data_IF_719367937934
#
_entry.id   IF_719367937934
#
_cell.length_a   1.000
_cell.length_b   1.000
_cell.length_c   1.000
_cell.angle_alpha   90.00
_cell.angle_beta   90.00
_cell.angle_gamma   90.00
#
_symmetry.space_group_name_H-M   'P 1'
#
loop_
_entity.id
_entity.type
_entity.pdbx_description
1 polymer ?
#
# COMPACT_ATOMS: atom_id res chain seq x y z
N UNK A 1 -12.27 32.96 -27.79
CA UNK A 1 -12.39 34.08 -28.61
C UNK A 1 -12.25 33.48 -29.89
N UNK A 2 -10.84 32.96 -30.12
CA UNK A 2 -10.42 32.38 -31.88
C UNK A 2 -11.78 31.64 -32.65
N UNK A 3 -12.09 30.56 -31.48
CA UNK A 3 -13.01 29.50 -31.83
C UNK A 3 -14.36 30.30 -32.52
N UNK A 4 -14.60 31.01 -31.64
CA UNK A 4 -15.85 32.16 -32.10
C UNK A 4 -16.03 32.58 -32.93
N UNK A 5 -14.51 33.63 -33.28
CA UNK A 5 -14.60 34.31 -34.55
C UNK A 5 -14.49 33.72 -35.56
N UNK A 6 -13.63 32.17 -35.82
CA UNK A 6 -13.70 31.22 -36.82
C UNK A 6 -14.89 30.98 -37.42
N UNK A 7 -15.45 30.47 -36.45
CA UNK A 7 -17.11 29.64 -37.20
C UNK A 7 -18.05 30.89 -36.91
N UNK A 8 -18.15 31.98 -36.42
CA UNK A 8 -18.71 33.44 -36.94
C UNK A 8 -18.34 33.58 -38.80
N UNK A 9 -17.39 33.47 -38.76
CA UNK A 9 -16.76 33.85 -40.50
C UNK A 9 -17.32 32.80 -41.13
N UNK A 10 -16.87 31.32 -40.85
CA UNK A 10 -17.16 30.40 -41.51
C UNK A 10 -19.27 30.49 -41.73
N UNK A 11 -19.89 30.77 -40.86
CA UNK A 11 -21.82 30.81 -40.96
C UNK A 11 -21.43 32.29 -41.83
N UNK A 12 -20.73 33.50 -41.80
CA UNK A 12 -21.02 34.23 -42.61
C UNK A 12 -20.88 34.40 -44.03
N UNK A 13 -19.72 33.28 -44.30
CA UNK A 13 -19.21 32.95 -45.85
C UNK A 13 -19.75 31.99 -46.52
N UNK A 14 -21.18 31.13 -45.31
CA UNK A 14 -21.80 30.19 -45.67
C UNK A 14 -22.71 30.49 -46.47
N UNK A 15 -23.12 31.89 -45.98
CA UNK A 15 -24.37 32.45 -46.87
C UNK A 15 -24.39 33.41 -48.20
N UNK A 16 -23.34 33.50 -48.22
CA UNK A 16 -22.79 33.60 -49.79
C UNK A 16 -22.57 32.93 -50.73
N UNK A 17 -22.54 31.72 -50.82
CA UNK A 17 -22.01 30.19 -50.81
C UNK A 17 -23.62 29.94 -51.82
N UNK A 18 -23.93 29.72 -53.06
CA UNK A 18 -24.84 29.68 -53.45
C UNK A 18 -24.36 28.01 -54.24
N UNK A 19 -25.48 27.11 -54.61
CA UNK A 19 -26.07 25.85 -54.63
C UNK A 19 -27.26 25.41 -54.29
N UNK A 20 -27.37 24.13 -54.76
CA UNK A 20 -28.82 23.54 -55.21
C UNK A 20 -29.08 22.65 -54.07
N UNK A 21 -27.85 22.02 -53.37
CA UNK A 21 -28.09 21.22 -52.49
C UNK A 21 -27.04 21.65 -51.58
N UNK A 22 -27.37 20.94 -49.99
CA UNK A 22 -26.61 21.77 -49.25
C UNK A 22 -25.52 20.86 -49.25
N UNK A 23 -24.84 20.07 -49.47
CA UNK A 23 -23.35 19.01 -49.88
C UNK A 23 -22.49 20.14 -51.08
N UNK A 24 -23.26 21.16 -52.18
CA UNK A 24 -22.54 21.99 -53.02
C UNK A 24 -22.09 23.37 -52.38
N UNK A 25 -23.48 23.71 -51.24
CA UNK A 25 -22.74 24.81 -50.74
C UNK A 25 -21.78 24.49 -49.46
N UNK A 26 -21.40 23.92 -49.07
CA UNK A 26 -20.28 23.01 -48.28
C UNK A 26 -19.06 23.03 -49.18
N UNK A 27 -19.20 22.08 -50.49
CA UNK A 27 -18.13 22.14 -51.43
C UNK A 27 -17.46 23.99 -51.76
N UNK A 28 -18.48 24.27 -52.36
CA UNK A 28 -18.29 26.05 -52.31
C UNK A 28 -17.44 27.15 -51.37
N UNK A 29 -18.10 26.50 -50.30
CA UNK A 29 -17.74 27.20 -48.75
C UNK A 29 -16.11 26.66 -48.60
N UNK A 30 -15.62 25.59 -48.92
CA UNK A 30 -14.39 24.89 -48.43
C UNK A 30 -13.21 25.52 -49.19
N UNK A 31 -13.53 25.73 -50.58
CA UNK A 31 -13.00 26.51 -51.77
C UNK A 31 -12.67 27.55 -51.54
N UNK A 32 -13.39 28.64 -50.65
CA UNK A 32 -13.08 29.67 -50.45
C UNK A 32 -12.92 29.93 -49.05
N UNK A 33 -12.50 29.34 -48.25
CA UNK A 33 -12.18 29.69 -47.23
C UNK A 33 -11.64 31.14 -47.03
N UNK A 34 -10.97 31.23 -47.83
CA UNK A 34 -9.37 32.28 -47.40
C UNK A 34 -10.44 33.39 -47.59
N UNK A 35 -11.19 33.51 -48.29
CA UNK A 35 -12.21 35.00 -48.93
C UNK A 35 -12.89 35.88 -46.97
N UNK A 36 -13.13 34.72 -46.30
CA UNK A 36 -13.73 34.79 -45.11
C UNK A 36 -12.64 35.39 -44.05
N UNK A 37 -11.66 35.54 -44.13
CA UNK A 37 -10.73 35.91 -43.57
C UNK A 37 -9.93 36.94 -44.02
N UNK A 38 -10.17 37.35 -45.15
CA UNK A 38 -9.60 38.57 -45.80
C UNK A 38 -10.69 39.97 -45.05
N UNK A 39 -11.37 40.43 -44.33
CA UNK A 39 -11.81 40.93 -43.51
C UNK A 39 -12.01 41.06 -42.11
N UNK A 40 -11.10 41.31 -41.50
CA UNK A 40 -10.98 41.25 -39.99
C UNK A 40 -12.03 40.84 -38.92
N UNK A 41 -13.04 41.39 -39.76
CA UNK A 41 -14.13 42.16 -38.56
C UNK A 41 -15.10 41.18 -38.30
N UNK A 42 -15.70 40.50 -37.42
CA UNK A 42 -16.60 39.71 -37.62
C UNK A 42 -17.82 40.15 -37.90
N UNK A 43 -19.01 39.17 -38.02
CA UNK A 43 -20.52 39.44 -38.82
C UNK A 43 -21.13 39.69 -37.44
N UNK A 44 -21.68 41.16 -37.61
CA UNK A 44 -22.40 41.38 -36.32
C UNK A 44 -24.22 40.82 -36.46
N UNK A 45 -24.46 40.03 -37.16
CA UNK A 45 -25.78 39.39 -37.95
C UNK A 45 -25.78 38.64 -36.71
N UNK A 46 -27.10 38.69 -35.87
CA UNK A 46 -27.57 37.91 -34.60
C UNK A 46 -27.56 36.39 -34.91
N UNK A 47 -27.61 35.68 -36.40
CA UNK A 47 -27.78 34.32 -36.73
C UNK A 47 -26.33 34.12 -36.76
N UNK A 48 -25.22 34.98 -37.24
CA UNK A 48 -24.02 34.21 -37.35
C UNK A 48 -23.17 34.15 -35.85
N UNK A 49 -23.82 35.29 -34.76
CA UNK A 49 -23.74 35.28 -33.46
C UNK A 49 -23.88 33.69 -32.65
N UNK A 50 -24.99 33.61 -33.15
CA UNK A 50 -25.48 32.55 -32.28
C UNK A 50 -24.76 31.52 -32.70
N UNK A 51 -24.50 31.16 -33.91
CA UNK A 51 -23.36 29.95 -34.70
C UNK A 51 -22.28 30.18 -34.00
N UNK A 52 -21.69 31.43 -34.09
CA UNK A 52 -20.45 30.76 -33.44
C UNK A 52 -20.13 30.70 -32.04
N UNK A 53 -21.44 31.31 -31.02
CA UNK A 53 -21.54 30.83 -29.43
C UNK A 53 -21.47 29.50 -29.35
N UNK A 54 -22.46 29.19 -30.34
CA UNK A 54 -23.08 27.83 -30.36
C UNK A 54 -21.74 26.70 -30.70
N UNK A 55 -21.07 27.19 -31.44
CA UNK A 55 -19.48 26.42 -31.89
C UNK A 55 -18.50 26.34 -30.88
N UNK A 56 -18.14 27.07 -30.26
CA UNK A 56 -17.40 27.57 -29.59
C UNK A 56 -17.75 26.95 -27.85
N UNK A 57 -19.27 26.72 -27.56
CA UNK A 57 -19.41 26.26 -26.26
C UNK A 57 -19.73 24.68 -26.57
N UNK A 58 -19.50 24.16 -27.70
CA UNK A 58 -19.32 22.32 -28.49
C UNK A 58 -18.28 22.43 -27.94
N UNK A 59 -17.35 23.28 -28.67
CA UNK A 59 -15.47 22.57 -28.78
C UNK A 59 -15.29 22.83 -26.97
N UNK A 60 -15.96 23.66 -26.56
CA UNK A 60 -15.60 24.06 -24.80
C UNK A 60 -16.34 22.98 -23.95
N UNK A 61 -17.27 22.30 -24.78
CA UNK A 61 -17.82 21.02 -23.61
C UNK A 61 -16.84 20.06 -24.13
N UNK A 62 -16.67 19.59 -25.92
CA UNK A 62 -15.92 18.82 -26.13
C UNK A 62 -14.25 18.37 -25.02
N UNK A 63 -13.38 19.78 -25.10
CA UNK A 63 -12.32 20.13 -24.39
C UNK A 63 -12.57 19.64 -23.31
N UNK A 64 -13.91 20.43 -22.49
CA UNK A 64 -13.81 19.62 -21.16
C UNK A 64 -14.08 18.46 -20.65
N UNK A 65 -14.87 17.47 -21.54
CA UNK A 65 -15.37 16.12 -21.38
C UNK A 65 -13.92 14.83 -21.84
N UNK A 66 -13.29 15.43 -22.80
CA UNK A 66 -11.41 15.12 -23.28
C UNK A 66 -10.74 15.18 -21.66
N UNK A 67 -11.18 16.06 -21.25
CA UNK A 67 -10.10 16.56 -19.69
C UNK A 67 -10.32 15.80 -18.64
N UNK A 68 -11.54 15.97 -18.52
CA UNK A 68 -11.90 15.18 -17.38
C UNK A 68 -11.69 13.35 -17.42
N UNK A 69 -11.75 12.90 -18.87
CA UNK A 69 -11.64 11.72 -18.93
C UNK A 69 -10.12 11.55 -19.81
N UNK A 70 -9.19 12.70 -19.43
CA UNK A 70 -7.68 12.23 -19.27
C UNK A 70 -6.99 11.30 -18.29
N UNK A 71 -6.53 10.21 -19.30
CA UNK A 71 -6.19 8.93 -18.42
C UNK A 71 -4.72 9.71 -17.73
N UNK A 72 -4.81 9.19 -16.52
CA UNK A 72 -3.25 9.94 -15.87
C UNK A 72 -1.98 9.08 -16.12
N UNK A 73 -1.62 9.66 -17.51
CA UNK A 73 -0.28 9.22 -17.98
C UNK A 73 0.95 9.56 -17.32
N UNK A 74 1.67 8.89 -16.66
CA UNK A 74 2.97 8.82 -16.13
C UNK A 74 3.88 9.00 -17.44
N UNK A 75 4.59 9.63 -18.11
CA UNK A 75 5.14 10.01 -19.60
C UNK A 75 6.53 9.99 -18.88
N UNK A 76 7.46 9.19 -19.42
CA UNK A 76 8.84 8.88 -18.92
C UNK A 76 9.32 7.97 -17.77
N UNK A 77 8.01 7.66 -16.95
CA UNK A 77 8.68 6.40 -16.08
C UNK A 77 7.44 5.01 -16.26
N UNK A 78 7.93 4.81 -18.02
CA UNK A 78 7.18 3.45 -18.31
C UNK A 78 7.48 2.25 -17.56
N UNK A 79 8.93 2.87 -17.32
CA UNK A 79 9.90 1.70 -16.93
C UNK A 79 9.98 1.26 -15.68
N UNK A 80 9.27 2.05 -14.80
CA UNK A 80 9.15 2.49 -13.28
C UNK A 80 10.34 3.50 -13.11
N UNK A 81 9.91 4.08 -11.98
CA UNK A 81 9.96 5.32 -10.93
C UNK A 81 10.90 5.04 -9.79
N UNK A 82 11.29 3.44 -9.58
CA UNK A 82 12.27 2.85 -8.79
C UNK A 82 13.80 3.55 -8.60
N UNK A 83 13.66 4.03 -7.44
CA UNK A 83 15.39 3.99 -7.17
C UNK A 83 16.31 3.71 -6.16
N UNK A 84 17.13 3.93 -5.45
CA UNK A 84 17.74 3.82 -4.29
C UNK A 84 17.03 4.88 -3.50
N UNK A 85 16.38 4.17 -2.75
CA UNK A 85 16.39 5.13 -1.55
C UNK A 85 17.20 5.69 -0.61
N UNK A 86 17.18 6.81 0.34
CA UNK A 86 18.36 7.45 1.29
C UNK A 86 17.53 7.48 2.26
N UNK A 87 18.65 7.38 3.28
CA UNK A 87 18.19 7.77 5.07
C UNK A 87 16.91 8.82 5.12
N UNK A 88 17.06 10.26 4.51
CA UNK A 88 16.34 11.14 4.09
C UNK A 88 14.22 10.69 3.94
N UNK A 89 14.49 9.26 2.80
CA UNK A 89 13.33 9.26 2.49
C UNK A 89 12.84 8.46 3.37
N UNK A 90 13.38 7.92 4.30
CA UNK A 90 12.79 7.01 5.45
C UNK A 90 12.33 7.17 6.45
N UNK A 91 13.27 8.70 7.08
CA UNK A 91 12.76 9.39 8.32
C UNK A 91 11.58 9.66 8.24
N UNK A 92 10.65 10.31 7.70
CA UNK A 92 9.19 10.56 8.13
C UNK A 92 8.56 9.31 8.31
N UNK A 93 9.06 7.94 8.52
CA UNK A 93 8.33 7.34 8.25
C UNK A 93 9.16 6.61 10.20
N UNK A 94 10.04 6.83 10.36
CA UNK A 94 10.76 6.80 11.89
C UNK A 94 9.96 6.85 13.02
N UNK A 95 10.22 6.30 14.04
CA UNK A 95 9.63 7.36 15.42
C UNK A 95 10.92 7.71 15.79
N UNK A 96 10.67 8.58 16.70
CA UNK A 96 11.89 9.43 17.65
C UNK A 96 12.05 8.24 18.48
N UNK A 97 11.79 7.72 18.95
CA UNK A 97 12.39 6.60 20.12
C UNK A 97 12.95 5.24 19.45
N UNK A 98 13.97 5.11 19.24
CA UNK A 98 15.06 3.93 18.34
C UNK A 98 13.99 2.49 19.01
N UNK A 99 13.45 2.14 20.00
CA UNK A 99 12.80 1.14 20.96
C UNK A 99 11.53 0.72 20.23
N UNK A 100 11.03 1.88 19.24
CA UNK A 100 9.22 1.88 19.00
C UNK A 100 9.53 1.60 17.81
N UNK A 101 10.64 1.03 16.74
CA UNK A 101 11.09 1.14 15.55
C UNK A 101 11.11 -0.38 14.94
N UNK A 102 10.64 -1.14 14.15
CA UNK A 102 11.44 -2.52 13.39
C UNK A 102 12.46 -1.73 12.77
N UNK A 103 13.39 -2.55 13.06
CA UNK A 103 15.01 -2.94 12.30
C UNK A 103 14.81 -3.63 11.39
N UNK A 104 15.05 -2.17 10.61
CA UNK A 104 15.26 -3.01 8.80
C UNK A 104 17.16 -2.88 8.37
N UNK A 105 17.57 -1.97 8.67
CA UNK A 105 19.04 -1.57 8.39
C UNK A 105 20.16 -1.11 9.55
N UNK A 106 20.81 -0.61 9.37
CA UNK A 106 22.28 0.21 10.38
C UNK A 106 21.12 1.88 10.22
N UNK A 107 20.94 2.03 8.95
CA UNK A 107 20.02 3.51 9.74
C UNK A 107 18.47 3.45 8.90
N UNK A 108 17.45 2.41 8.46
CA UNK A 108 16.72 2.31 7.88
C UNK A 108 15.98 1.78 9.01
N UNK A 109 14.35 2.07 9.48
CA UNK A 109 13.58 1.49 10.33
C UNK A 109 12.25 1.92 10.27
N UNK A 110 11.63 1.13 10.92
CA UNK A 110 10.35 1.81 10.69
C UNK A 110 8.96 1.69 11.94
N UNK A 111 8.38 2.81 12.08
CA UNK A 111 7.76 3.24 13.18
C UNK A 111 6.90 1.63 13.53
N UNK A 112 6.77 1.29 14.76
CA UNK A 112 5.92 0.59 15.13
C UNK A 112 4.42 0.86 15.64
N UNK A 113 4.42 2.73 15.48
CA UNK A 113 2.98 2.93 15.87
C UNK A 113 1.84 2.71 14.88
N UNK A 114 0.48 2.54 14.64
CA UNK A 114 -0.10 2.08 13.49
C UNK A 114 -0.83 3.55 13.25
N UNK A 115 -0.97 4.24 14.34
CA UNK A 115 -1.64 6.17 13.80
C UNK A 115 -0.67 7.07 14.09
N UNK A 116 0.37 7.29 13.17
CA UNK A 116 1.30 8.07 13.08
C UNK A 116 1.16 9.83 12.89
N UNK A 117 0.98 10.91 13.23
CA UNK A 117 0.70 12.13 13.30
C UNK A 117 -0.19 12.55 12.25
N UNK A 118 0.78 12.12 11.17
CA UNK A 118 0.66 13.03 9.52
C UNK A 118 0.34 10.54 8.87
N UNK A 119 -1.77 10.88 8.62
CA UNK A 119 -1.72 9.53 8.36
C UNK A 119 -1.19 9.09 6.87
N UNK A 120 -0.49 10.24 6.03
CA UNK A 120 0.52 10.03 4.95
C UNK A 120 1.44 8.74 5.05
N UNK A 121 2.48 8.67 6.30
CA UNK A 121 3.48 8.07 6.72
C UNK A 121 2.86 6.99 7.19
N UNK A 122 2.06 6.64 7.51
CA UNK A 122 1.33 5.18 7.87
C UNK A 122 1.91 3.85 6.91
N UNK A 123 2.24 3.05 7.06
CA UNK A 123 2.86 1.80 6.14
C UNK A 123 2.25 0.44 6.84
N UNK A 124 2.60 -0.74 6.01
CA UNK A 124 1.91 -1.89 6.37
C UNK A 124 3.57 -2.46 7.16
N UNK A 125 3.43 -2.91 8.28
CA UNK A 125 4.49 -3.63 9.13
C UNK A 125 4.87 -4.34 9.00
N UNK A 126 4.33 -5.52 8.13
CA UNK A 126 4.76 -6.77 7.56
C UNK A 126 6.24 -6.77 6.78
N UNK A 127 7.25 -7.40 6.98
CA UNK A 127 8.29 -7.60 6.61
C UNK A 127 8.44 -8.99 5.96
N UNK A 128 9.16 -9.02 4.70
CA UNK A 128 9.71 -9.60 4.07
C UNK A 128 10.70 -9.88 3.99
N UNK A 129 11.54 -11.16 3.79
CA UNK A 129 13.24 -10.80 3.86
C UNK A 129 13.64 -12.14 3.12
N UNK A 130 14.13 -11.70 2.19
CA UNK A 130 14.38 -12.80 0.71
C UNK A 130 16.03 -12.82 0.76
N UNK A 131 16.53 -14.00 1.42
CA UNK A 131 18.12 -14.29 1.42
C UNK A 131 18.31 -15.99 1.14
N UNK A 132 19.30 -16.21 0.76
CA UNK A 132 19.63 -17.86 0.17
C UNK A 132 20.53 -18.45 1.76
N UNK A 133 20.46 -19.41 1.62
CA UNK A 133 20.87 -20.62 2.79
C UNK A 133 22.51 -19.68 3.14
N UNK A 134 23.03 -19.80 4.46
CA UNK A 134 24.06 -18.82 5.19
C UNK A 134 23.65 -17.63 5.17
N UNK A 135 22.91 -16.75 4.30
CA UNK A 135 22.95 -15.43 4.04
C UNK A 135 22.49 -14.25 5.66
N UNK A 136 22.63 -14.59 6.70
CA UNK A 136 22.50 -14.61 8.15
C UNK A 136 21.54 -14.00 8.58
N UNK A 137 19.91 -14.69 7.84
CA UNK A 137 18.97 -13.91 7.84
C UNK A 137 17.92 -13.57 9.38
N UNK A 138 18.65 -14.46 10.39
CA UNK A 138 18.38 -15.10 12.18
C UNK A 138 19.00 -14.29 12.53
N UNK A 139 20.64 -13.85 12.12
CA UNK A 139 22.12 -13.51 12.93
C UNK A 139 21.58 -11.30 12.07
N UNK A 140 21.25 -10.97 11.66
CA UNK A 140 21.09 -9.77 10.85
C UNK A 140 19.97 -9.34 10.99
N UNK A 141 18.83 -10.13 11.09
CA UNK A 141 17.71 -9.41 10.90
C UNK A 141 16.75 -9.88 12.40
N UNK A 142 16.55 -11.11 12.55
CA UNK A 142 15.62 -11.77 13.27
C UNK A 142 15.99 -11.49 15.15
N UNK A 143 17.41 -11.59 15.52
CA UNK A 143 18.29 -11.22 16.65
C UNK A 143 18.06 -10.05 17.15
N UNK A 144 18.50 -8.61 16.18
CA UNK A 144 18.55 -7.72 16.24
C UNK A 144 16.93 -7.36 16.76
N UNK A 145 15.92 -7.49 16.19
CA UNK A 145 14.75 -7.24 16.72
C UNK A 145 14.19 -7.92 17.60
N UNK A 146 14.50 -9.07 18.27
CA UNK A 146 14.72 -9.40 19.48
C UNK A 146 15.04 -9.17 20.50
N UNK A 147 16.49 -8.86 20.51
CA UNK A 147 17.20 -8.00 21.61
C UNK A 147 17.00 -6.52 21.72
N UNK A 148 15.99 -6.23 21.09
CA UNK A 148 15.46 -4.61 21.08
C UNK A 148 14.47 -4.84 22.01
N UNK A 149 13.88 -6.05 21.80
CA UNK A 149 12.73 -6.04 23.35
C UNK A 149 12.05 -4.59 23.66
N UNK A 150 11.29 -4.65 22.56
CA UNK A 150 10.38 -3.10 22.13
C UNK A 150 8.83 -3.12 23.31
N UNK A 151 9.13 -1.94 23.98
CA UNK A 151 8.16 -2.06 24.91
C UNK A 151 6.76 -2.17 24.28
N UNK A 152 6.01 -3.10 25.16
CA UNK A 152 4.80 -3.68 24.97
C UNK A 152 4.14 -4.16 23.91
N UNK A 153 5.31 -5.33 23.30
CA UNK A 153 5.46 -5.93 21.68
C UNK A 153 5.65 -7.52 22.69
N UNK A 154 4.97 -8.38 22.42
CA UNK A 154 4.94 -9.56 22.39
C UNK A 154 5.35 -10.55 21.20
N UNK A 155 6.80 -11.34 21.48
CA UNK A 155 7.39 -11.80 20.51
C UNK A 155 6.67 -13.11 20.22
N UNK A 156 6.04 -14.33 19.16
CA UNK A 156 5.91 -15.57 18.84
C UNK A 156 6.96 -15.50 17.54
N UNK A 157 8.19 -16.64 17.58
CA UNK A 157 8.90 -16.89 16.96
C UNK A 157 8.98 -18.57 16.77
N UNK A 158 9.06 -19.05 15.15
CA UNK A 158 8.94 -20.18 15.12
C UNK A 158 10.43 -20.12 15.12
N UNK A 159 10.80 -21.63 15.43
CA UNK A 159 12.73 -21.44 15.49
C UNK A 159 12.95 -22.89 15.02
N UNK A 160 12.84 -23.36 13.92
CA UNK A 160 13.38 -24.64 13.77
C UNK A 160 14.45 -25.30 14.27
N UNK A 161 15.43 -24.48 14.26
CA UNK A 161 16.89 -24.92 14.62
C UNK A 161 16.52 -24.84 16.10
N UNK A 162 15.84 -24.14 17.07
CA UNK A 162 15.94 -24.27 18.56
C UNK A 162 17.02 -23.24 19.06
N UNK A 163 17.99 -22.12 17.64
CA UNK A 163 19.25 -21.58 18.60
C UNK A 163 19.03 -20.21 19.02
N UNK A 164 17.54 -19.98 18.40
CA UNK A 164 17.23 -18.22 18.91
C UNK A 164 16.85 -18.06 20.37
N UNK A 165 16.21 -19.47 21.07
CA UNK A 165 15.80 -19.59 22.39
C UNK A 165 17.38 -19.59 23.75
N UNK A 166 18.04 -20.83 23.26
CA UNK A 166 19.13 -20.57 23.52
C UNK A 166 20.16 -19.60 23.24
N UNK A 167 20.07 -18.65 22.36
CA UNK A 167 20.98 -17.53 22.46
C UNK A 167 20.54 -15.88 22.88
N UNK A 168 19.20 -16.09 23.03
CA UNK A 168 18.37 -14.79 23.29
C UNK A 168 17.39 -15.22 24.80
N UNK A 169 17.55 -16.36 25.08
CA UNK A 169 16.11 -16.81 26.42
C UNK A 169 16.84 -16.07 27.39
N UNK A 170 17.97 -15.98 27.85
CA UNK A 170 18.60 -15.39 28.96
C UNK A 170 18.40 -13.91 29.18
N UNK A 171 18.61 -13.57 27.96
CA UNK A 171 18.20 -12.21 27.67
C UNK A 171 17.25 -11.54 28.20
N UNK A 172 16.21 -12.51 27.14
CA UNK A 172 14.81 -11.80 27.56
C UNK A 172 13.97 -12.71 28.76
N UNK A 173 14.65 -13.41 29.44
CA UNK A 173 14.32 -13.55 30.68
C UNK A 173 14.27 -12.92 31.74
N UNK A 174 15.58 -11.87 31.33
CA UNK A 174 15.67 -10.68 32.72
C UNK A 174 15.00 -9.40 31.65
N UNK A 175 14.85 -9.24 30.99
CA UNK A 175 13.98 -7.95 30.35
C UNK A 175 14.67 -7.03 30.29
N UNK A 176 14.27 -6.00 29.68
CA UNK A 176 15.03 -4.37 29.46
C UNK A 176 14.71 -3.93 31.14
N UNK A 177 15.47 -2.52 31.73
CA UNK A 177 15.57 -2.02 32.35
C UNK A 177 13.65 -1.05 32.88
N UNK A 178 13.23 -0.94 33.76
CA UNK A 178 12.21 -0.66 33.90
C UNK A 178 12.42 1.03 34.22
N UNK A 179 11.66 1.92 32.72
CA UNK A 179 12.10 2.63 32.54
C UNK A 179 10.52 3.93 33.01
N UNK A 180 11.34 5.15 33.68
CA UNK A 180 10.24 5.89 34.23
C UNK A 180 10.65 7.34 33.66
N UNK A 181 10.03 8.32 33.22
CA UNK A 181 10.19 9.57 33.19
C UNK A 181 12.45 9.69 32.11
N UNK A 182 12.68 8.39 31.34
CA UNK A 182 13.83 8.37 30.63
C UNK A 182 14.73 7.97 31.93
N UNK A 183 14.59 7.55 32.98
CA UNK A 183 15.14 6.97 33.78
C UNK A 183 15.02 5.69 34.26
N UNK A 184 16.38 4.64 34.80
CA UNK A 184 15.98 3.60 35.07
C UNK A 184 15.52 3.26 36.63
N UNK A 185 14.05 2.55 36.89
CA UNK A 185 13.56 2.89 38.22
C UNK A 185 14.41 2.46 39.21
N UNK A 186 14.93 2.50 40.08
CA UNK A 186 15.81 1.64 41.07
C UNK A 186 14.46 1.40 41.97
N UNK A 187 15.11 0.07 42.69
CA UNK A 187 14.45 -0.53 44.28
C UNK A 187 15.20 0.41 45.41
N UNK A 188 14.62 -0.45 46.44
CA UNK A 188 14.64 0.42 48.00
C UNK A 188 16.27 0.01 48.07
N UNK A 189 17.05 -0.92 47.57
CA UNK A 189 18.93 -1.33 47.53
C UNK A 189 19.11 -0.42 46.38
N UNK A 190 18.49 0.41 45.97
CA UNK A 190 19.70 1.20 44.88
C UNK A 190 19.89 0.17 43.31
N UNK A 191 19.37 -0.83 43.12
CA UNK A 191 19.41 -1.73 42.11
C UNK A 191 17.67 -1.21 41.06
N UNK A 192 18.55 -1.53 39.62
CA UNK A 192 17.71 -1.31 39.08
C UNK A 192 16.69 -2.34 38.76
N UNK A 193 15.36 -2.12 38.32
CA UNK A 193 14.11 -3.02 38.43
C UNK A 193 14.23 -3.09 36.91
N UNK A 194 14.04 -4.69 36.18
CA UNK A 194 13.71 -5.12 34.93
C UNK A 194 12.43 -5.94 34.78
N UNK A 195 12.06 -5.60 33.88
CA UNK A 195 10.77 -5.77 33.15
C UNK A 195 10.86 -7.23 32.50
N UNK A 196 11.02 -8.34 33.02
CA UNK A 196 11.07 -9.36 32.19
C UNK A 196 10.15 -10.30 31.18
N UNK A 197 10.41 -10.84 29.99
CA UNK A 197 9.74 -11.97 29.32
C UNK A 197 8.92 -12.84 30.43
N UNK A 198 7.68 -13.19 30.21
CA UNK A 198 7.24 -15.03 30.01
C UNK A 198 7.75 -15.33 28.67
N UNK A 199 8.55 -15.93 29.03
CA UNK A 199 8.77 -17.47 27.90
C UNK A 199 8.36 -18.15 28.22
N UNK A 200 7.48 -18.61 26.94
CA UNK A 200 6.35 -20.25 26.78
C UNK A 200 7.60 -21.02 25.41
N UNK A 201 7.53 -21.86 25.87
CA UNK A 201 8.19 -23.08 24.45
C UNK A 201 7.34 -23.89 24.31
N UNK A 202 6.81 -24.52 22.57
CA UNK A 202 6.14 -25.57 22.58
C UNK A 202 7.18 -26.50 21.31
N UNK A 203 7.99 -27.36 22.09
CA UNK A 203 8.76 -28.09 21.54
C UNK A 203 8.06 -29.59 21.18
N UNK A 204 8.10 -29.54 19.50
CA UNK A 204 7.21 -31.20 19.10
C UNK A 204 8.45 -31.78 18.79
N UNK A 205 9.54 -31.56 18.94
CA UNK A 205 10.36 -33.09 19.34
C UNK A 205 10.60 -34.01 20.94
N UNK A 206 11.14 -32.94 21.59
CA UNK A 206 11.27 -32.90 23.32
C UNK A 206 10.22 -32.26 24.10
N UNK A 207 8.68 -32.81 24.18
CA UNK A 207 8.17 -32.82 25.08
C UNK A 207 8.09 -32.50 26.50
N UNK A 208 9.39 -33.14 27.08
CA UNK A 208 10.01 -32.87 28.23
C UNK A 208 10.43 -31.85 28.63
N UNK A 209 11.02 -31.08 27.26
CA UNK A 209 11.70 -29.73 27.46
C UNK A 209 10.51 -28.31 26.78
N UNK A 210 9.04 -28.85 26.17
CA UNK A 210 7.87 -28.06 25.78
C UNK A 210 7.16 -27.45 26.81
N UNK A 211 6.75 -26.58 26.63
CA UNK A 211 5.20 -25.96 27.53
C UNK A 211 3.91 -27.33 27.09
N UNK A 212 3.36 -27.66 28.18
CA UNK A 212 2.40 -28.62 27.83
C UNK A 212 1.03 -27.43 27.01
N UNK A 213 0.51 -27.88 26.02
CA UNK A 213 -0.80 -26.80 25.81
C UNK A 213 -1.60 -28.31 24.95
N UNK A 214 -2.87 -27.71 25.64
CA UNK A 214 -4.06 -27.87 25.45
C UNK A 214 -4.80 -27.04 24.43
N UNK A 215 -4.96 -27.83 23.23
CA UNK A 215 -6.74 -26.58 22.50
C UNK A 215 -7.69 -26.67 22.91
N UNK A 216 -8.15 -27.78 23.90
CA UNK A 216 -9.25 -27.79 24.15
C UNK A 216 -9.53 -26.56 25.31
N UNK A 217 -8.61 -26.33 26.03
CA UNK A 217 -8.83 -25.02 27.13
C UNK A 217 -8.76 -23.59 26.77
N UNK A 218 -9.11 -23.36 25.03
CA UNK A 218 -9.38 -22.49 24.28
C UNK A 218 -10.67 -22.78 23.78
N UNK A 219 -11.33 -23.70 23.66
CA UNK A 219 -12.54 -23.71 23.31
C UNK A 219 -13.37 -22.70 24.03
N UNK A 220 -14.09 -21.85 23.51
CA UNK A 220 -15.61 -21.45 24.56
C UNK A 220 -16.62 -21.03 23.82
N UNK A 221 -16.91 -21.41 22.72
CA UNK A 221 -17.82 -21.13 21.73
C UNK A 221 -17.97 -22.35 20.62
N UNK A 222 -19.07 -22.62 20.53
CA UNK A 222 -19.37 -23.76 18.80
C UNK A 222 -18.55 -23.02 17.66
N UNK A 223 -18.13 -21.93 17.62
CA UNK A 223 -17.29 -21.26 16.76
C UNK A 223 -15.93 -21.37 16.61
N UNK A 224 -15.47 -21.91 17.90
CA UNK A 224 -14.12 -21.87 17.98
C UNK A 224 -13.59 -23.54 17.94
N UNK A 225 -14.72 -24.68 18.05
CA UNK A 225 -14.77 -26.21 17.68
C UNK A 225 -14.53 -25.95 16.14
N UNK A 226 -15.32 -25.21 15.33
CA UNK A 226 -15.21 -24.75 13.72
C UNK A 226 -13.45 -24.25 13.25
N UNK A 227 -13.07 -23.34 14.16
CA UNK A 227 -11.69 -23.10 13.77
C UNK A 227 -10.79 -24.03 14.10
N UNK A 228 -10.90 -24.86 15.71
CA UNK A 228 -10.30 -26.15 15.58
C UNK A 228 -9.96 -26.97 14.72
N UNK A 229 -10.97 -27.46 14.11
CA UNK A 229 -10.94 -28.91 13.29
C UNK A 229 -10.63 -28.01 11.88
N UNK A 230 -10.87 -26.89 11.58
CA UNK A 230 -10.30 -26.13 10.09
C UNK A 230 -8.63 -26.20 10.20
N UNK A 231 -8.40 -25.70 11.37
CA UNK A 231 -6.81 -25.51 11.51
C UNK A 231 -6.05 -27.03 11.88
N UNK A 232 -6.63 -27.73 11.87
CA UNK A 232 -6.12 -29.52 11.61
C UNK A 232 -6.25 -29.19 10.35
N UNK A 233 -7.24 -29.77 9.76
CA UNK A 233 -7.50 -30.06 8.61
C UNK A 233 -5.92 -29.03 7.52
N UNK A 234 -6.43 -27.95 7.89
CA UNK A 234 -5.54 -27.38 7.01
C UNK A 234 -4.17 -27.00 7.06
N UNK A 235 -3.71 -27.39 7.67
CA UNK A 235 -2.22 -28.29 8.44
C UNK A 235 -1.96 -29.80 7.86
N UNK A 236 -3.56 -30.29 7.41
CA UNK A 236 -2.58 -31.71 7.34
C UNK A 236 -3.32 -31.87 5.53
N UNK A 237 -3.59 -31.04 5.16
CA UNK A 237 -3.65 -31.19 3.29
C UNK A 237 -1.91 -31.03 2.94
N UNK A 238 -1.67 -31.69 2.62
CA UNK A 238 -0.40 -31.86 1.95
C UNK A 238 -0.17 -31.01 0.83
N UNK A 239 0.60 -30.03 0.18
CA UNK A 239 0.84 -29.20 -0.80
C UNK A 239 0.96 -30.27 -2.32
N UNK A 240 -0.05 -29.81 -3.32
CA UNK A 240 0.58 -30.70 -4.24
C UNK A 240 -0.61 -31.97 -4.78
N UNK A 241 -0.28 -32.93 -5.96
CA UNK A 241 -1.63 -33.38 -6.05
C UNK A 241 -2.46 -34.33 -5.66
N UNK A 242 -2.10 -34.21 -4.16
CA UNK A 242 -2.76 -35.01 -3.33
C UNK A 242 -4.36 -34.52 -2.35
N UNK A 243 -4.61 -33.05 -3.38
CA UNK A 243 -5.86 -32.99 -2.85
C UNK A 243 -6.56 -33.14 -3.70
N UNK A 244 -6.78 -34.02 -4.57
CA UNK A 244 -7.89 -35.37 -5.23
C UNK A 244 -8.22 -36.14 -3.94
N UNK A 245 -9.61 -35.61 -3.96
CA UNK A 245 -10.23 -36.64 -2.73
C UNK A 245 -10.21 -36.73 -1.48
N UNK A 246 -9.91 -36.06 -0.41
CA UNK A 246 -10.38 -35.62 0.89
C UNK A 246 -11.65 -36.08 1.50
N UNK A 247 -12.15 -37.12 1.27
CA UNK A 247 -13.70 -37.92 1.90
C UNK A 247 -13.60 -37.39 3.39
N UNK A 248 -12.77 -37.36 3.79
CA UNK A 248 -12.66 -36.76 5.09
C UNK A 248 -12.69 -35.29 5.45
N UNK A 249 -12.38 -34.41 4.85
CA UNK A 249 -13.00 -32.93 4.40
C UNK A 249 -14.31 -32.54 4.64
N UNK A 250 -14.66 -33.68 3.90
CA UNK A 250 -16.66 -33.23 3.44
C UNK A 250 -17.15 -33.83 4.47
N UNK A 251 -16.69 -35.52 5.41
CA UNK A 251 -17.38 -35.51 6.74
C UNK A 251 -17.41 -34.92 7.76
N UNK A 252 -16.48 -33.62 8.10
CA UNK A 252 -16.41 -32.76 9.23
C UNK A 252 -17.31 -31.75 9.11
N UNK A 253 -17.94 -31.24 7.49
CA UNK A 253 -18.20 -29.88 7.55
C UNK A 253 -19.70 -30.07 7.07
N UNK A 254 -20.16 -31.39 7.63
CA UNK A 254 -22.07 -31.32 7.53
C UNK A 254 -22.70 -30.91 9.02
#
# INVERSE_FOLDING_TARGET
>A
MFVFYAVNKLAWLYRYCQGNSLLERLSVLILNVSLAFENILPSLRFSDIGVGFAGAFLLKGIVYFKGKNAKKFRQGVEYGSARWGTAKDIAPFMDSAFENNIILTQTERLTMNSRPKKPKYARNKNVMIIGGSGSGKTRFYVKPNLMQMTPNVSYVVTDPKGTILVECGKMLQKGTPKMKDGKPVLDKKGKVIYEPYKIKVLNTINFKKSMHYNPFRYIRSEKDILKLVNTIIANTKGDGEKAGEDFWISATCS
#
